data_IF_912826859694
#
_entry.id   IF_912826859694
#
_cell.length_a   1.000
_cell.length_b   1.000
_cell.length_c   1.000
_cell.angle_alpha   90.00
_cell.angle_beta   90.00
_cell.angle_gamma   90.00
#
_symmetry.space_group_name_H-M   'P 1'
#
loop_
_entity.id
_entity.type
_entity.pdbx_description
1 polymer ?
#
# COMPACT_ATOMS: atom_id res chain seq x y z
N UNK A 1 17.22 19.71 -19.35
CA UNK A 1 16.85 18.05 -18.94
C UNK A 1 16.17 18.89 -17.44
N UNK A 2 15.38 18.34 -17.10
CA UNK A 2 14.61 18.57 -15.86
C UNK A 2 14.67 17.35 -15.61
N UNK A 3 14.74 17.53 -14.26
CA UNK A 3 15.27 16.49 -13.18
C UNK A 3 14.18 15.57 -13.13
N UNK A 4 13.86 14.36 -12.99
CA UNK A 4 12.42 13.64 -13.05
C UNK A 4 12.15 13.83 -11.92
N UNK A 5 10.92 14.56 -11.82
CA UNK A 5 10.14 14.95 -10.97
C UNK A 5 9.73 13.82 -9.70
N UNK A 6 10.11 13.62 -8.37
CA UNK A 6 10.35 12.73 -7.69
C UNK A 6 8.78 12.50 -7.36
N UNK A 7 8.25 13.29 -7.29
CA UNK A 7 6.23 12.40 -7.16
C UNK A 7 6.16 11.66 -8.02
N UNK A 8 6.53 12.24 -9.20
CA UNK A 8 5.67 11.20 -10.58
C UNK A 8 6.75 10.00 -10.17
N UNK A 9 7.87 10.19 -9.85
CA UNK A 9 8.88 8.82 -9.87
C UNK A 9 8.19 7.86 -8.80
N UNK A 10 7.96 8.51 -7.53
CA UNK A 10 7.00 7.74 -6.11
C UNK A 10 5.10 6.97 -6.89
N UNK A 11 4.84 7.98 -7.74
CA UNK A 11 3.11 7.19 -8.29
C UNK A 11 3.57 5.88 -9.12
N UNK A 12 4.80 6.44 -10.22
CA UNK A 12 5.15 5.30 -10.97
C UNK A 12 5.14 3.77 -9.73
N UNK A 13 6.08 3.95 -9.42
CA UNK A 13 6.27 3.06 -8.04
C UNK A 13 5.22 1.97 -7.66
N UNK A 14 3.64 3.29 -6.79
CA UNK A 14 3.10 3.04 -6.77
C UNK A 14 2.08 2.14 -7.36
N UNK A 15 1.58 2.96 -8.48
CA UNK A 15 1.13 1.96 -9.76
C UNK A 15 1.29 0.64 -10.13
N UNK A 16 3.60 -0.03 -10.19
CA UNK A 16 3.88 -1.16 -10.03
C UNK A 16 3.32 -1.95 -9.14
N UNK A 17 3.53 -1.41 -7.87
CA UNK A 17 2.94 -1.99 -6.51
C UNK A 17 1.33 -1.90 -6.97
N UNK A 18 0.64 -1.50 -7.28
CA UNK A 18 -0.86 -1.78 -7.43
C UNK A 18 -1.36 -2.98 -8.44
N UNK A 19 -0.23 -2.99 -9.66
CA UNK A 19 -0.57 -3.74 -10.76
C UNK A 19 -0.27 -5.21 -10.37
N UNK A 20 1.10 -5.09 -9.08
CA UNK A 20 1.49 -6.36 -8.82
C UNK A 20 0.04 -7.08 -7.49
N UNK A 21 -0.74 -6.08 -7.01
CA UNK A 21 -1.63 -6.42 -5.58
C UNK A 21 -3.09 -6.77 -6.14
N UNK A 22 -2.93 -6.60 -7.29
CA UNK A 22 -4.39 -7.03 -8.76
C UNK A 22 -3.94 -8.72 -8.65
N UNK A 23 -2.86 -9.15 -8.79
CA UNK A 23 -2.58 -10.75 -9.05
C UNK A 23 -2.60 -11.25 -8.02
N UNK A 24 -1.43 -10.52 -6.46
CA UNK A 24 -1.72 -10.91 -5.43
C UNK A 24 -3.29 -11.20 -4.81
N UNK A 25 -4.36 -9.75 -4.80
CA UNK A 25 -5.48 -10.42 -4.39
C UNK A 25 -6.51 -11.59 -5.53
N UNK A 26 -6.16 -11.63 -6.64
CA UNK A 26 -6.92 -12.34 -7.64
C UNK A 26 -6.35 -14.11 -6.85
N UNK A 27 -5.15 -14.23 -6.34
CA UNK A 27 -4.48 -15.19 -5.66
C UNK A 27 -5.37 -15.60 -4.50
N UNK A 28 -5.32 -14.83 -3.67
CA UNK A 28 -6.08 -14.83 -2.44
C UNK A 28 -7.62 -14.83 -2.65
N UNK A 29 -7.97 -14.27 -3.16
CA UNK A 29 -9.63 -14.46 -4.02
C UNK A 29 -9.89 -15.57 -4.11
N UNK A 30 -9.22 -16.86 -4.65
CA UNK A 30 -9.33 -17.67 -5.19
C UNK A 30 -9.02 -18.76 -4.00
N UNK A 31 -7.77 -18.86 -3.02
CA UNK A 31 -7.59 -19.43 -2.02
C UNK A 31 -9.10 -19.47 -1.07
N UNK A 32 -9.39 -17.53 -1.07
CA UNK A 32 -10.72 -18.04 0.27
C UNK A 32 -11.71 -18.33 -0.04
N UNK A 33 -11.79 -18.71 -1.47
CA UNK A 33 -13.34 -19.68 -1.77
C UNK A 33 -12.83 -21.19 -1.64
N UNK A 34 -11.56 -21.54 -1.83
CA UNK A 34 -11.19 -22.72 -1.78
C UNK A 34 -11.31 -22.75 -0.27
N UNK A 35 -10.99 -22.07 0.61
CA UNK A 35 -11.24 -22.46 2.50
C UNK A 35 -12.86 -22.52 2.10
N UNK A 36 -13.40 -21.79 2.12
CA UNK A 36 -15.10 -21.41 1.88
C UNK A 36 -15.94 -22.96 1.70
N UNK A 37 -15.03 -23.80 0.57
CA UNK A 37 -15.82 -24.33 0.10
C UNK A 37 -15.69 -26.02 0.75
N UNK A 38 -14.56 -26.05 1.61
CA UNK A 38 -13.72 -26.93 2.26
C UNK A 38 -14.11 -26.90 4.13
N UNK A 39 -14.65 -25.73 4.52
CA UNK A 39 -15.16 -25.52 4.92
C UNK A 39 -16.84 -25.91 5.55
N UNK A 40 -17.49 -25.41 4.33
CA UNK A 40 -18.90 -26.12 3.85
C UNK A 40 -19.18 -27.27 3.91
N UNK A 41 -17.96 -28.36 3.33
CA UNK A 41 -17.96 -29.52 3.23
C UNK A 41 -17.43 -30.13 5.04
N UNK A 42 -17.41 -29.41 6.23
CA UNK A 42 -17.63 -29.64 7.00
C UNK A 42 -15.90 -30.44 7.64
N UNK A 43 -14.83 -30.16 6.81
CA UNK A 43 -13.73 -30.01 7.34
C UNK A 43 -13.21 -29.07 8.36
N UNK A 44 -12.20 -29.40 9.15
CA UNK A 44 -11.70 -28.52 10.08
C UNK A 44 -10.49 -27.37 9.95
N UNK A 45 -10.27 -26.44 10.39
CA UNK A 45 -9.27 -25.40 10.26
C UNK A 45 -8.01 -25.94 10.05
N UNK A 46 -7.34 -27.06 11.39
CA UNK A 46 -6.81 -27.25 11.13
C UNK A 46 -6.06 -28.44 9.43
N UNK A 47 -7.43 -29.24 9.48
CA UNK A 47 -7.05 -29.84 7.97
C UNK A 47 -7.03 -28.86 6.83
N UNK A 48 -8.20 -28.07 6.54
CA UNK A 48 -8.04 -27.04 5.81
C UNK A 48 -6.62 -26.66 5.44
N UNK A 49 -6.41 -25.69 6.18
CA UNK A 49 -4.69 -25.07 6.54
C UNK A 49 -3.81 -26.13 6.16
N UNK A 50 -3.64 -26.99 6.32
CA UNK A 50 -2.54 -28.00 6.28
C UNK A 50 -2.46 -28.80 4.99
N UNK A 51 -3.83 -28.20 3.98
CA UNK A 51 -3.45 -28.27 2.27
C UNK A 51 -3.41 -27.07 1.95
N UNK A 52 -3.49 -26.12 2.82
CA UNK A 52 -3.05 -25.09 2.41
C UNK A 52 -1.25 -25.09 1.29
N UNK A 53 -1.43 -24.51 -0.34
CA UNK A 53 0.24 -25.19 -0.91
C UNK A 53 0.39 -23.08 -0.60
N UNK A 54 1.71 -23.18 -0.26
CA UNK A 54 2.57 -21.75 -0.28
C UNK A 54 2.91 -20.80 -1.45
N UNK A 55 2.37 -19.73 -1.57
CA UNK A 55 2.48 -18.64 -0.31
C UNK A 55 1.10 -18.71 0.28
N UNK A 56 1.36 -18.66 2.04
CA UNK A 56 0.07 -18.95 2.46
C UNK A 56 -0.69 -17.48 2.27
N UNK A 57 -2.65 -17.45 2.32
CA UNK A 57 -2.99 -16.54 1.76
C UNK A 57 -2.83 -15.52 3.09
N UNK A 58 -2.22 -15.62 4.69
CA UNK A 58 -1.93 -14.44 5.11
C UNK A 58 -0.72 -14.04 4.64
N UNK A 59 0.23 -14.68 4.57
CA UNK A 59 1.76 -14.33 3.93
C UNK A 59 1.71 -13.39 2.73
N UNK A 60 0.52 -13.52 2.28
CA UNK A 60 0.32 -12.96 0.86
C UNK A 60 -0.26 -11.27 0.83
N UNK A 61 -1.24 -11.39 2.34
CA UNK A 61 -1.71 -10.17 2.60
C UNK A 61 -1.29 -9.70 3.39
N UNK A 62 -0.32 -9.30 3.89
CA UNK A 62 0.80 -9.50 4.52
C UNK A 62 1.78 -8.29 4.00
N UNK A 63 2.41 -9.28 3.06
CA UNK A 63 2.84 -9.25 2.04
C UNK A 63 2.79 -7.53 1.05
N UNK A 64 1.41 -7.83 1.04
CA UNK A 64 0.71 -7.16 0.13
C UNK A 64 0.35 -5.70 0.99
N UNK A 65 -0.06 -5.58 2.19
CA UNK A 65 -0.17 -4.35 2.82
C UNK A 65 0.77 -3.51 2.98
N UNK A 66 2.09 -4.00 3.46
CA UNK A 66 3.55 -4.17 3.76
C UNK A 66 3.58 -2.86 2.31
N UNK A 67 3.97 -3.32 1.21
CA UNK A 67 4.68 -2.66 -0.39
C UNK A 67 3.44 -1.88 -0.16
N UNK A 68 2.43 -1.83 -0.07
CA UNK A 68 1.27 -0.44 -0.39
C UNK A 68 1.54 0.55 0.21
N UNK A 69 1.68 -0.26 1.86
CA UNK A 69 1.86 0.89 3.01
C UNK A 69 3.40 1.83 2.62
N UNK A 70 4.10 0.95 2.45
CA UNK A 70 5.92 1.79 2.18
C UNK A 70 5.74 2.54 0.49
N UNK A 71 5.34 2.20 -0.63
CA UNK A 71 5.09 3.02 -1.67
C UNK A 71 4.00 4.10 -1.74
N UNK A 72 3.19 3.54 -1.03
CA UNK A 72 1.76 4.75 -1.00
C UNK A 72 2.44 6.32 0.24
N UNK A 73 3.16 5.42 1.24
CA UNK A 73 3.72 6.68 2.56
C UNK A 73 4.86 7.60 1.73
N UNK A 74 6.01 7.03 0.58
CA UNK A 74 6.62 7.33 -0.06
C UNK A 74 5.89 8.47 -0.88
N UNK A 75 5.10 8.23 -1.78
CA UNK A 75 4.37 8.52 -2.70
C UNK A 75 3.30 10.35 -1.84
N UNK A 76 2.86 9.64 -1.13
CA UNK A 76 2.08 11.53 -0.21
C UNK A 76 3.09 12.46 0.33
N UNK A 77 4.75 12.11 0.40
CA UNK A 77 5.20 12.85 1.10
C UNK A 77 6.72 13.86 -0.05
N UNK A 78 6.35 12.75 -1.15
CA UNK A 78 6.76 13.83 -2.31
C UNK A 78 5.83 14.79 -2.88
N UNK A 79 4.68 14.26 -2.72
CA UNK A 79 3.82 15.05 -3.47
C UNK A 79 3.31 15.57 -2.66
N UNK A 80 3.05 15.83 -1.05
CA UNK A 80 3.27 16.81 -0.13
C UNK A 80 4.24 18.39 -0.44
N UNK A 81 5.78 17.63 -0.57
CA UNK A 81 6.68 18.35 -0.70
C UNK A 81 6.62 19.11 -2.28
N UNK A 82 6.12 18.63 -3.16
CA UNK A 82 6.26 18.90 -3.94
C UNK A 82 5.11 20.33 -3.70
N UNK A 83 3.85 20.12 -3.78
CA UNK A 83 2.97 21.27 -3.38
C UNK A 83 3.69 22.39 -2.53
N UNK A 84 4.33 22.35 -1.58
CA UNK A 84 4.62 22.90 -0.29
C UNK A 84 5.97 23.66 -1.65
N UNK A 85 6.86 22.82 -2.79
CA UNK A 85 7.69 23.81 -3.40
C UNK A 85 6.84 24.99 -3.94
N UNK A 86 5.64 24.45 -4.96
CA UNK A 86 4.55 25.01 -5.32
C UNK A 86 3.82 26.36 -4.93
N UNK A 87 4.42 26.84 -3.32
CA UNK A 87 3.75 27.66 -2.45
C UNK A 87 2.45 27.47 -1.46
N UNK A 88 2.48 26.05 -1.24
CA UNK A 88 0.80 26.22 -0.65
C UNK A 88 1.12 25.66 0.90
N UNK A 89 0.64 26.40 1.68
CA UNK A 89 0.72 26.19 3.08
C UNK A 89 0.27 24.74 3.74
N UNK A 90 0.55 24.31 4.79
CA UNK A 90 0.61 23.42 5.14
C UNK A 90 -1.14 22.77 5.35
N UNK A 91 -1.67 23.70 5.84
CA UNK A 91 -3.17 23.71 5.97
C UNK A 91 -3.62 23.13 4.56
N UNK A 92 -3.59 24.19 3.40
CA UNK A 92 -3.93 23.89 2.31
C UNK A 92 -3.64 22.82 1.57
N UNK A 93 -2.61 21.83 2.14
CA UNK A 93 -2.29 20.71 1.42
C UNK A 93 -3.10 19.99 1.88
N UNK A 94 -3.26 19.72 3.80
CA UNK A 94 -4.19 18.95 4.22
C UNK A 94 -5.32 19.11 3.95
N UNK A 95 -5.80 20.41 3.62
CA UNK A 95 -7.48 20.37 2.91
C UNK A 95 -7.58 19.53 1.45
N UNK A 96 -6.75 19.69 0.97
CA UNK A 96 -6.66 19.20 -0.99
C UNK A 96 -5.96 17.79 -1.03
N UNK A 97 -5.37 17.33 0.37
CA UNK A 97 -5.10 15.78 -0.02
C UNK A 97 -6.03 15.16 1.12
N UNK A 98 -7.20 15.70 1.68
CA UNK A 98 -7.95 15.16 2.51
C UNK A 98 -7.55 14.40 3.83
N UNK A 99 -6.74 15.01 4.08
CA UNK A 99 -6.15 14.46 5.72
C UNK A 99 -5.65 15.75 6.36
N UNK A 100 -5.45 15.31 7.69
CA UNK A 100 -5.12 16.27 8.89
C UNK A 100 -3.44 16.95 8.71
N UNK A 101 -3.70 18.44 9.52
CA UNK A 101 -2.83 19.21 9.22
C UNK A 101 -1.47 18.48 9.87
N UNK A 102 -1.85 17.79 11.12
CA UNK A 102 -0.49 16.30 11.85
C UNK A 102 -0.45 15.47 10.68
N UNK A 103 -1.09 15.13 9.84
CA UNK A 103 -0.77 13.81 9.20
C UNK A 103 0.44 14.94 7.74
N UNK A 104 -0.18 16.03 7.09
CA UNK A 104 0.56 16.57 6.77
C UNK A 104 2.10 16.96 7.06
N UNK A 105 2.42 17.41 8.53
CA UNK A 105 3.65 17.82 9.99
C UNK A 105 4.05 16.18 9.32
N UNK A 106 3.31 15.30 9.89
CA UNK A 106 4.49 13.65 9.76
C UNK A 106 4.78 13.67 8.36
N UNK A 107 4.53 13.81 7.62
CA UNK A 107 4.75 13.19 6.07
C UNK A 107 6.46 14.56 5.73
N UNK A 108 6.03 15.88 5.40
CA UNK A 108 6.89 16.67 6.02
C UNK A 108 8.54 16.74 6.66
N UNK A 109 8.04 16.22 8.58
CA UNK A 109 8.70 16.13 9.38
C UNK A 109 9.85 15.22 9.15
N UNK A 110 9.52 13.73 8.75
CA UNK A 110 10.46 12.65 7.91
C UNK A 110 11.89 12.61 7.31
N UNK A 111 12.21 13.77 7.22
CA UNK A 111 13.92 14.22 6.68
C UNK A 111 14.87 14.03 7.95
N UNK A 112 14.99 13.65 9.06
CA UNK A 112 16.04 13.50 9.73
C UNK A 112 15.62 11.86 10.75
N UNK A 113 16.54 10.46 10.02
CA UNK A 113 16.82 9.90 10.69
C UNK A 113 17.97 9.35 9.47
N UNK A 114 19.27 9.52 9.76
CA UNK A 114 20.22 9.04 9.53
C UNK A 114 20.41 7.97 8.65
#
# INVERSE_FOLDING_TARGET
MTEPDPAIKALRALLKVLDANVERADYVRTRAKQIESLRAQGYTWEQVLSTEERPLIVDVLGQSMALLNEVGGRFRREEARCLVGEGLKQQEIADLIGVSLDHVQAMLGESTTT
#
